data_IF_652316616598
#
_entry.id   IF_652316616598
#
_cell.length_a   1.000
_cell.length_b   1.000
_cell.length_c   1.000
_cell.angle_alpha   90.00
_cell.angle_beta   90.00
_cell.angle_gamma   90.00
#
_symmetry.space_group_name_H-M   'P 1'
#
loop_
_entity.id
_entity.type
_entity.pdbx_description
1 polymer ?
#
# COMPACT_ATOMS: atom_id res chain seq x y z
N UNK A 1 -5.03 -6.19 -4.89
CA UNK A 1 -5.87 -7.20 -4.08
C UNK A 1 -6.55 -7.20 -2.95
N UNK A 2 -7.21 -7.49 -2.14
CA UNK A 2 -7.92 -7.38 -0.97
C UNK A 2 -8.58 -8.58 -0.87
N UNK A 3 -7.85 -9.25 0.40
CA UNK A 3 -8.15 -10.61 1.21
C UNK A 3 -8.96 -10.15 2.47
N UNK A 4 -9.50 -11.25 2.98
CA UNK A 4 -9.98 -11.56 4.49
C UNK A 4 -8.99 -11.98 5.60
N UNK A 5 -9.11 -11.67 6.71
CA UNK A 5 -8.34 -11.80 7.88
C UNK A 5 -7.81 -13.02 7.65
N UNK A 6 -9.12 -14.51 6.76
CA UNK A 6 -8.32 -15.51 7.37
C UNK A 6 -7.39 -16.06 5.77
N UNK A 7 -7.44 -14.70 4.73
CA UNK A 7 -6.45 -14.82 3.85
C UNK A 7 -7.13 -15.40 2.70
N UNK A 8 -8.15 -15.42 2.62
CA UNK A 8 -9.20 -15.76 1.05
C UNK A 8 -9.06 -14.31 0.68
N UNK A 9 -9.34 -14.46 -0.76
CA UNK A 9 -9.24 -13.46 -1.38
C UNK A 9 -10.86 -12.76 -2.06
N UNK A 10 -10.86 -11.68 -1.35
CA UNK A 10 -12.36 -10.65 -1.56
C UNK A 10 -12.67 -10.03 -2.89
N UNK A 11 -11.46 -9.50 -3.26
CA UNK A 11 -11.47 -9.14 -4.57
C UNK A 11 -10.14 -8.90 -5.02
N UNK A 12 -9.93 -8.41 -6.65
CA UNK A 12 -8.89 -7.97 -7.29
C UNK A 12 -8.99 -7.14 -8.62
N UNK A 13 -8.21 -6.61 -8.92
CA UNK A 13 -8.45 -5.53 -10.26
C UNK A 13 -7.45 -5.70 -10.84
N UNK A 14 -7.11 -5.87 -12.43
CA UNK A 14 -5.64 -6.37 -12.84
C UNK A 14 -5.84 -4.79 -13.93
N UNK A 15 -4.79 -4.35 -13.70
CA UNK A 15 -4.11 -3.28 -14.89
C UNK A 15 -3.27 -3.74 -16.05
N UNK A 16 -3.82 -2.80 -17.15
CA UNK A 16 -2.81 -3.45 -17.84
C UNK A 16 -1.14 -3.27 -17.83
N UNK A 17 -0.56 -4.16 -18.53
CA UNK A 17 0.86 -3.86 -17.92
C UNK A 17 1.97 -2.73 -18.36
N UNK A 18 1.32 -2.00 -19.29
CA UNK A 18 2.17 -0.42 -19.23
C UNK A 18 1.42 0.52 -18.45
N UNK A 19 1.05 0.05 -17.02
CA UNK A 19 0.12 1.29 -16.53
C UNK A 19 1.12 1.66 -15.52
N UNK A 20 1.63 2.49 -14.81
CA UNK A 20 2.33 3.03 -13.74
C UNK A 20 1.54 2.85 -12.35
N UNK A 21 1.99 1.78 -11.23
CA UNK A 21 1.22 1.51 -10.02
C UNK A 21 0.96 2.51 -9.90
N UNK A 22 1.74 3.95 -9.74
CA UNK A 22 1.91 5.19 -8.83
C UNK A 22 0.84 5.37 -9.07
N UNK A 23 0.07 5.74 -10.54
CA UNK A 23 -1.30 6.59 -11.32
C UNK A 23 -2.10 5.95 -10.73
N UNK A 24 -2.60 4.43 -10.34
CA UNK A 24 -3.60 3.71 -9.77
C UNK A 24 -3.96 3.55 -9.11
N UNK A 25 -3.25 3.76 -7.66
CA UNK A 25 -3.84 3.09 -6.32
C UNK A 25 -4.63 3.82 -6.10
N UNK A 26 -4.67 5.61 -5.98
CA UNK A 26 -5.83 6.01 -5.85
C UNK A 26 -7.34 5.49 -6.09
N UNK A 27 -7.23 5.95 -7.82
CA UNK A 27 -8.18 4.65 -8.33
C UNK A 27 -8.92 3.60 -7.54
N UNK A 28 -7.56 2.71 -7.38
CA UNK A 28 -8.53 1.61 -7.00
C UNK A 28 -8.84 1.16 -5.56
N UNK A 29 -7.95 2.46 -4.41
CA UNK A 29 -8.98 2.80 -3.19
C UNK A 29 -10.36 3.37 -3.43
N UNK A 30 -10.60 4.10 -4.35
CA UNK A 30 -12.05 4.57 -4.30
C UNK A 30 -13.37 3.67 -4.99
N UNK A 31 -12.64 2.60 -5.99
CA UNK A 31 -13.18 1.54 -6.40
C UNK A 31 -13.50 0.66 -5.47
N UNK A 32 -12.66 0.86 -4.67
CA UNK A 32 -12.62 -0.24 -3.80
C UNK A 32 -14.00 -0.22 -2.68
N UNK A 33 -13.98 1.51 -2.07
CA UNK A 33 -14.67 2.02 -1.08
C UNK A 33 -15.69 2.23 -1.95
N UNK A 34 -16.23 2.59 -3.04
CA UNK A 34 -17.53 2.53 -3.63
C UNK A 34 -18.12 1.03 -3.08
N UNK A 35 -17.84 -0.34 -3.89
CA UNK A 35 -18.11 -1.30 -4.19
C UNK A 35 -17.97 -2.16 -2.41
N UNK A 36 -17.41 -1.87 -1.73
CA UNK A 36 -17.76 -2.78 -0.53
C UNK A 36 -17.69 -1.62 0.91
N UNK A 37 -17.90 0.00 0.77
CA UNK A 37 -17.41 0.78 2.00
C UNK A 37 -16.84 0.76 2.71
N UNK A 38 -16.74 2.13 3.62
CA UNK A 38 -15.63 2.55 4.20
C UNK A 38 -15.31 1.32 5.16
N UNK A 39 -14.53 0.28 5.30
CA UNK A 39 -14.34 -0.75 6.42
C UNK A 39 -12.49 -0.28 6.90
N UNK A 40 -12.70 -0.50 7.82
CA UNK A 40 -11.02 -0.79 8.20
C UNK A 40 -10.09 -2.05 7.79
N UNK A 41 -9.40 -1.16 7.08
CA UNK A 41 -8.35 -2.65 6.17
C UNK A 41 -6.72 -1.76 6.36
N UNK A 42 -5.78 -2.41 6.37
CA UNK A 42 -4.81 -2.55 6.05
C UNK A 42 -4.40 -2.30 5.00
N UNK A 43 -3.74 -1.67 4.39
CA UNK A 43 -3.06 -2.04 2.44
C UNK A 43 -2.26 -2.24 2.89
N UNK A 44 -1.47 -3.66 2.03
CA UNK A 44 -0.28 -3.88 2.11
C UNK A 44 0.39 -3.90 0.63
N UNK A 45 1.69 -3.09 0.52
CA UNK A 45 1.74 -2.17 -0.52
C UNK A 45 3.55 -2.56 -0.94
N UNK A 46 3.98 -2.83 -2.29
CA UNK A 46 5.11 -3.07 -2.68
C UNK A 46 6.08 -1.57 -2.75
N UNK A 47 7.20 -1.68 -2.75
CA UNK A 47 8.22 -1.07 -2.38
C UNK A 47 7.99 0.00 -4.02
N UNK A 48 8.28 0.98 -4.03
CA UNK A 48 7.98 1.97 -5.37
C UNK A 48 5.76 1.90 -6.05
N UNK A 49 5.34 1.84 -5.38
CA UNK A 49 3.83 1.80 -6.14
C UNK A 49 3.09 2.90 -5.24
N UNK A 50 3.27 3.12 -3.97
CA UNK A 50 3.06 4.45 -3.06
C UNK A 50 3.63 5.30 -3.63
N UNK A 51 3.38 6.96 -3.62
CA UNK A 51 4.37 7.99 -3.87
C UNK A 51 4.15 8.58 -2.03
N UNK A 52 5.01 9.66 -1.69
CA UNK A 52 4.80 10.32 -0.28
C UNK A 52 2.95 11.30 -0.68
N UNK A 53 2.95 11.37 -1.70
CA UNK A 53 1.67 12.46 -2.03
C UNK A 53 0.32 11.41 -1.65
N UNK A 54 0.50 10.13 -2.10
CA UNK A 54 -0.58 9.08 -1.87
C UNK A 54 -0.84 8.87 -0.48
N UNK A 55 0.58 8.40 -0.07
CA UNK A 55 0.81 8.28 1.53
C UNK A 55 0.22 9.46 2.21
N UNK A 56 0.20 10.07 2.20
CA UNK A 56 -0.51 11.82 2.66
C UNK A 56 -2.06 11.56 2.79
N UNK A 57 -2.42 11.60 1.11
CA UNK A 57 -4.00 11.37 1.22
C UNK A 57 -4.63 9.83 1.48
N UNK A 58 -4.08 9.42 1.70
CA UNK A 58 -4.05 7.90 2.72
C UNK A 58 -4.50 8.18 4.04
N UNK A 59 -3.31 8.87 4.61
CA UNK A 59 -3.17 9.07 6.15
C UNK A 59 -4.87 10.04 6.08
N UNK A 60 -4.93 11.15 5.56
CA UNK A 60 -5.98 12.05 5.79
C UNK A 60 -6.98 11.33 5.49
N UNK A 61 -7.40 10.48 4.48
CA UNK A 61 -8.77 9.44 4.71
C UNK A 61 -8.74 8.72 5.93
N UNK A 62 -7.60 8.73 6.63
CA UNK A 62 -7.91 7.63 8.07
C UNK A 62 -7.05 6.25 7.39
N UNK A 63 -6.77 6.09 6.57
CA UNK A 63 -6.29 4.51 5.80
C UNK A 63 -4.93 4.31 6.68
N UNK A 64 -5.46 2.95 7.10
CA UNK A 64 -4.16 1.83 7.84
C UNK A 64 -3.26 1.17 6.84
N UNK A 65 -1.87 1.66 6.38
CA UNK A 65 -0.89 0.67 5.46
C UNK A 65 0.33 0.10 6.22
N UNK A 66 0.92 -0.33 5.28
CA UNK A 66 2.10 -1.01 5.20
C UNK A 66 2.73 -0.94 4.23
N UNK A 67 3.64 -0.07 4.10
CA UNK A 67 5.02 -0.45 3.03
C UNK A 67 6.15 -0.88 3.02
N UNK A 68 6.94 -1.41 2.18
CA UNK A 68 8.12 -2.36 2.33
C UNK A 68 9.04 -0.93 2.37
N UNK A 69 9.82 -0.94 2.71
CA UNK A 69 10.95 -0.22 3.48
C UNK A 69 11.71 0.11 1.52
N UNK A 70 12.15 0.82 0.45
CA UNK A 70 13.21 1.05 -0.70
C UNK A 70 13.91 0.85 -0.38
N UNK A 71 14.47 -0.61 -1.21
CA UNK A 71 16.36 -1.01 -0.98
C UNK A 71 17.30 0.22 -1.03
N UNK A 72 17.18 1.06 -1.25
CA UNK A 72 17.84 2.30 -1.13
C UNK A 72 18.06 3.06 0.42
N UNK A 73 16.95 3.21 1.34
CA UNK A 73 16.61 3.26 2.56
C UNK A 73 16.92 2.31 3.55
N UNK A 74 17.19 0.98 3.10
CA UNK A 74 17.88 -0.01 4.09
C UNK A 74 18.71 0.43 4.69
N UNK A 75 20.07 0.96 3.71
CA UNK A 75 20.97 1.25 4.03
C UNK A 75 20.97 2.48 5.21
N UNK A 76 20.69 3.26 5.27
CA UNK A 76 20.27 4.33 5.82
C UNK A 76 19.91 3.59 7.89
N UNK A 77 19.10 1.98 7.87
CA UNK A 77 18.10 2.31 8.97
C UNK A 77 19.18 0.76 9.80
N UNK A 78 19.66 0.02 8.61
CA UNK A 78 20.70 -1.31 8.70
C UNK A 78 21.76 -0.90 10.16
N UNK A 79 22.95 0.61 9.63
CA UNK A 79 23.38 0.45 10.91
C UNK A 79 23.44 0.59 12.65
N UNK A 80 22.30 1.43 12.38
CA UNK A 80 21.14 1.43 13.99
C UNK A 80 21.19 0.10 14.51
N UNK A 81 20.55 -0.69 13.28
CA UNK A 81 19.89 -1.85 14.09
C UNK A 81 20.77 -2.80 14.40
N UNK A 82 22.08 -2.94 13.63
CA UNK A 82 23.26 -3.72 13.92
C UNK A 82 23.94 -3.13 15.13
N UNK A 83 23.86 -2.20 15.35
CA UNK A 83 24.14 -1.74 16.67
C UNK A 83 24.06 -1.99 17.84
N UNK A 84 22.23 -2.33 17.66
CA UNK A 84 21.29 -2.53 18.95
C UNK A 84 21.70 -3.81 19.10
N UNK A 85 22.55 -5.09 18.88
CA UNK A 85 22.22 -6.31 19.04
C UNK A 85 23.79 -6.68 19.58
#
# INVERSE_FOLDING_TARGET
>A
MVLTSEGFSAAYEVYPGNTRGTATLEEFLDWIEKRYGKFRRTWLMDPGIPTEDTLEKMRERGIDYLVSTPKGHLTRVEKPLLEET
#
